data_IF_870762138764
#
_entry.id   IF_870762138764
#
_cell.length_a   1.000
_cell.length_b   1.000
_cell.length_c   1.000
_cell.angle_alpha   90.00
_cell.angle_beta   90.00
_cell.angle_gamma   90.00
#
_symmetry.space_group_name_H-M   'P 1'
#
loop_
_entity.id
_entity.type
_entity.pdbx_description
1 polymer ?
#
# COMPACT_ATOMS: atom_id res chain seq x y z
N UNK A 1 -29.33 0.29 16.23
CA UNK A 1 -29.44 1.47 15.22
C UNK A 1 -28.84 3.14 14.85
N UNK A 2 -27.61 3.71 15.26
CA UNK A 2 -27.21 5.21 15.35
C UNK A 2 -27.92 5.37 14.55
N UNK A 3 -28.63 6.34 14.49
CA UNK A 3 -29.67 7.66 13.71
C UNK A 3 -28.52 8.56 13.87
N UNK A 4 -27.62 9.29 13.06
CA UNK A 4 -26.64 9.91 13.04
C UNK A 4 -27.49 11.63 12.29
N UNK A 5 -28.09 12.01 13.30
CA UNK A 5 -28.71 13.37 12.88
C UNK A 5 -27.67 14.68 12.82
N UNK A 6 -26.91 14.42 11.96
CA UNK A 6 -25.97 15.76 11.43
C UNK A 6 -27.02 16.97 11.69
N UNK A 7 -26.37 18.19 12.21
CA UNK A 7 -26.69 19.36 11.90
C UNK A 7 -26.69 20.03 11.11
N UNK A 8 -27.74 21.00 10.64
CA UNK A 8 -28.09 21.85 9.40
C UNK A 8 -26.96 22.50 9.35
N UNK A 9 -25.97 23.24 8.18
CA UNK A 9 -25.17 24.02 7.67
C UNK A 9 -26.03 25.56 8.27
N UNK A 10 -26.96 25.34 8.00
CA UNK A 10 -28.11 27.00 8.49
C UNK A 10 -27.55 26.86 10.06
N UNK A 11 -28.27 25.99 10.65
CA UNK A 11 -27.98 26.04 12.09
C UNK A 11 -26.90 26.49 12.73
N UNK A 12 -25.54 25.88 12.70
CA UNK A 12 -24.72 25.82 12.51
C UNK A 12 -23.87 27.63 12.63
N UNK A 13 -24.74 28.56 11.60
CA UNK A 13 -24.16 29.75 11.61
C UNK A 13 -24.87 30.54 13.39
N UNK A 14 -25.40 29.82 13.71
CA UNK A 14 -25.87 30.59 14.97
C UNK A 14 -25.77 29.96 16.59
N UNK A 15 -25.07 28.71 16.12
CA UNK A 15 -24.23 28.23 17.58
C UNK A 15 -23.00 28.51 18.28
N UNK A 16 -23.00 28.13 19.45
CA UNK A 16 -21.50 27.99 20.01
C UNK A 16 -20.23 27.84 19.62
N UNK A 17 -19.25 28.47 20.63
CA UNK A 17 -18.34 27.22 19.92
C UNK A 17 -18.09 25.81 20.46
N UNK A 18 -18.65 25.40 21.91
CA UNK A 18 -19.11 24.04 22.05
C UNK A 18 -19.79 23.43 21.50
N UNK A 19 -21.16 24.00 20.65
CA UNK A 19 -21.68 23.15 20.13
C UNK A 19 -21.61 23.11 18.67
N UNK A 20 -20.75 23.73 17.80
CA UNK A 20 -19.56 23.69 16.87
C UNK A 20 -18.75 22.95 16.70
N UNK A 21 -18.08 22.58 18.03
CA UNK A 21 -17.01 21.03 18.27
C UNK A 21 -17.75 20.33 18.57
N UNK A 22 -19.06 20.24 19.02
CA UNK A 22 -19.79 18.86 19.02
C UNK A 22 -19.98 18.66 17.56
N UNK A 23 -20.37 19.28 16.39
CA UNK A 23 -21.07 18.86 14.88
C UNK A 23 -19.55 18.73 14.32
N UNK A 24 -18.81 19.00 14.85
CA UNK A 24 -17.41 18.67 14.00
C UNK A 24 -16.96 17.40 14.42
N UNK A 25 -17.36 16.68 15.31
CA UNK A 25 -16.49 15.37 16.36
C UNK A 25 -17.94 14.54 15.75
N UNK A 26 -19.06 14.68 15.87
CA UNK A 26 -20.04 13.88 15.18
C UNK A 26 -19.92 14.03 13.63
N UNK A 27 -19.56 14.55 12.93
CA UNK A 27 -19.43 14.59 11.55
C UNK A 27 -18.27 13.81 11.44
N UNK A 28 -17.19 13.56 11.95
CA UNK A 28 -15.96 13.04 11.97
C UNK A 28 -16.50 11.24 12.40
N UNK A 29 -17.43 11.27 13.63
CA UNK A 29 -17.17 9.75 13.99
C UNK A 29 -18.02 9.28 12.82
N UNK A 30 -19.45 9.91 11.85
CA UNK A 30 -20.44 9.71 11.09
C UNK A 30 -19.44 9.27 9.68
N UNK A 31 -18.53 10.26 9.29
CA UNK A 31 -17.66 9.40 8.30
C UNK A 31 -16.49 8.32 8.61
N UNK A 32 -16.50 8.24 9.64
CA UNK A 32 -15.63 6.98 9.96
C UNK A 32 -16.26 5.75 10.15
N UNK A 33 -17.55 5.91 10.59
CA UNK A 33 -18.29 5.07 10.24
C UNK A 33 -19.06 4.70 8.88
N UNK A 34 -19.72 5.53 7.96
CA UNK A 34 -20.07 5.21 7.30
C UNK A 34 -18.68 4.72 6.38
N UNK A 35 -17.46 5.23 6.56
CA UNK A 35 -16.37 4.61 5.87
C UNK A 35 -16.07 2.71 6.15
N UNK A 36 -16.06 2.55 6.89
CA UNK A 36 -16.52 1.00 7.96
C UNK A 36 -17.77 0.32 7.40
N UNK A 37 -18.72 1.45 7.28
CA UNK A 37 -19.81 -0.04 6.56
C UNK A 37 -19.45 -0.01 5.64
N UNK A 38 -18.97 0.83 4.72
CA UNK A 38 -18.63 0.17 2.97
C UNK A 38 -17.23 -1.09 2.54
N UNK A 39 -16.78 -0.48 3.63
CA UNK A 39 -15.59 -1.41 3.73
C UNK A 39 -15.95 -2.93 4.49
N UNK A 40 -17.12 -3.66 4.77
CA UNK A 40 -17.48 -4.31 5.17
C UNK A 40 -18.65 -4.62 4.20
N UNK A 41 -19.27 -3.72 3.24
CA UNK A 41 -20.40 -4.34 2.08
C UNK A 41 -19.02 -4.88 0.65
N UNK A 42 -17.91 -4.31 0.79
CA UNK A 42 -16.53 -4.28 -0.13
C UNK A 42 -15.93 -5.58 0.27
N UNK A 43 -16.12 -6.13 1.41
CA UNK A 43 -15.53 -7.55 2.06
C UNK A 43 -16.80 -8.60 1.82
N UNK A 44 -18.16 -8.04 1.97
CA UNK A 44 -18.75 -9.04 1.47
C UNK A 44 -18.83 -9.37 -0.01
N UNK A 45 -19.02 -8.09 -0.44
CA UNK A 45 -19.14 -8.25 -2.19
C UNK A 45 -17.90 -9.40 -3.20
N UNK A 46 -16.09 -8.95 -2.12
CA UNK A 46 -15.32 -9.61 -2.75
C UNK A 46 -15.22 -11.35 -2.33
N UNK A 47 -15.53 -11.50 -1.16
CA UNK A 47 -15.77 -13.13 -0.68
C UNK A 47 -16.90 -13.50 -1.69
N UNK A 48 -18.00 -12.88 -2.29
CA UNK A 48 -19.44 -13.84 -2.90
C UNK A 48 -18.25 -13.58 -4.59
N UNK A 49 -17.62 -13.45 -4.77
CA UNK A 49 -16.72 -12.71 -6.42
C UNK A 49 -15.35 -13.68 -6.60
N UNK A 50 -15.23 -14.34 -5.14
CA UNK A 50 -13.62 -14.90 -5.48
C UNK A 50 -13.88 -16.10 -4.33
N UNK A 51 -14.94 -16.08 -3.36
CA UNK A 51 -15.28 -17.37 -2.97
C UNK A 51 -15.71 -18.86 -3.91
N UNK A 52 -16.52 -18.70 -5.53
CA UNK A 52 -16.42 -19.58 -5.78
C UNK A 52 -15.76 -19.32 -7.47
N UNK A 53 -14.33 -18.96 -7.75
CA UNK A 53 -14.30 -18.55 -8.97
C UNK A 53 -14.21 -19.61 -9.88
N UNK A 54 -15.15 -19.93 -10.83
CA UNK A 54 -15.15 -20.53 -11.94
C UNK A 54 -14.46 -19.95 -13.30
N UNK A 55 -13.81 -18.66 -13.03
CA UNK A 55 -12.93 -18.05 -13.85
C UNK A 55 -11.52 -17.42 -13.36
N UNK A 56 -10.71 -18.78 -12.36
CA UNK A 56 -9.40 -18.57 -12.31
C UNK A 56 -8.75 -18.59 -13.43
N UNK A 57 -8.92 -19.05 -14.57
CA UNK A 57 -8.33 -19.17 -15.22
C UNK A 57 -8.55 -18.34 -16.69
N UNK A 58 -9.45 -17.49 -16.72
CA UNK A 58 -9.43 -16.28 -17.23
C UNK A 58 -8.52 -15.19 -17.46
N UNK A 59 -8.04 -13.95 -18.22
CA UNK A 59 -7.27 -13.28 -18.39
C UNK A 59 -8.05 -11.87 -17.19
N UNK A 60 -9.53 -12.18 -16.73
CA UNK A 60 -9.85 -11.23 -15.48
C UNK A 60 -10.45 -12.47 -14.66
N UNK A 61 -10.52 -12.40 -13.41
CA UNK A 61 -10.87 -13.37 -12.40
C UNK A 61 -11.86 -12.94 -11.27
N UNK A 62 -12.32 -13.41 -10.76
CA UNK A 62 -12.77 -12.67 -9.78
C UNK A 62 -13.09 -11.70 -8.72
N UNK A 63 -11.53 -11.85 -8.71
CA UNK A 63 -10.58 -10.44 -7.87
C UNK A 63 -10.72 -8.82 -8.65
N UNK A 64 -10.58 -9.48 -10.06
CA UNK A 64 -10.73 -8.43 -10.70
C UNK A 64 -12.04 -8.02 -11.33
N UNK A 65 -13.21 -8.55 -11.42
CA UNK A 65 -14.32 -8.29 -11.74
C UNK A 65 -14.85 -7.32 -10.25
N UNK A 66 -14.26 -7.99 -9.01
CA UNK A 66 -15.08 -7.26 -8.07
C UNK A 66 -14.38 -5.92 -7.80
N UNK A 67 -13.23 -5.80 -8.28
CA UNK A 67 -12.21 -4.82 -8.56
C UNK A 67 -12.95 -3.47 -9.29
N UNK A 68 -13.61 -4.01 -10.51
CA UNK A 68 -14.00 -3.11 -11.45
C UNK A 68 -15.20 -2.35 -11.20
N UNK A 69 -16.10 -3.55 -10.76
CA UNK A 69 -17.54 -3.31 -9.82
C UNK A 69 -17.40 -1.90 -8.55
N UNK A 70 -16.51 -2.34 -7.63
CA UNK A 70 -16.19 -1.30 -6.82
C UNK A 70 -15.60 -0.05 -7.18
N UNK A 71 -14.07 -0.11 -7.86
CA UNK A 71 -14.33 1.34 -8.59
C UNK A 71 -15.53 1.91 -9.24
N UNK A 72 -15.98 1.87 -10.07
CA UNK A 72 -17.38 1.92 -10.86
C UNK A 72 -17.58 2.61 -9.52
N UNK A 73 -18.71 1.65 -8.41
CA UNK A 73 -19.45 2.15 -7.37
C UNK A 73 -18.91 3.20 -6.97
N UNK A 74 -17.43 3.66 -6.64
CA UNK A 74 -17.00 4.40 -6.11
C UNK A 74 -16.19 5.67 -6.82
N UNK A 75 -16.32 5.28 -8.04
CA UNK A 75 -15.51 6.47 -8.78
C UNK A 75 -14.45 6.50 -9.10
N UNK A 76 -13.74 5.29 -8.46
CA UNK A 76 -11.89 5.38 -8.29
C UNK A 76 -11.41 4.65 -9.17
N UNK A 77 -10.06 4.23 -8.98
CA UNK A 77 -8.92 3.37 -10.13
C UNK A 77 -9.18 2.15 -9.89
N UNK A 78 -9.19 1.47 -10.27
CA UNK A 78 -9.66 0.13 -10.13
C UNK A 78 -7.93 -0.46 -8.98
N UNK A 79 -7.19 0.25 -9.00
CA UNK A 79 -6.42 -0.05 -7.66
C UNK A 79 -6.56 0.66 -6.45
N UNK A 80 -7.22 1.59 -6.53
CA UNK A 80 -7.56 1.64 -5.54
C UNK A 80 -8.50 1.61 -4.92
N UNK A 81 -9.68 0.66 -5.82
CA UNK A 81 -10.84 -0.19 -5.47
C UNK A 81 -10.07 -1.74 -4.53
N UNK A 82 -8.70 -2.09 -5.58
CA UNK A 82 -8.51 -3.32 -5.17
C UNK A 82 -7.89 -3.04 -3.84
N UNK A 83 -7.19 -2.31 -3.41
CA UNK A 83 -6.28 -1.54 -2.33
C UNK A 83 -7.64 -1.58 -1.29
N UNK A 84 -8.49 -1.37 -1.38
CA UNK A 84 -10.17 -1.22 -0.31
C UNK A 84 -10.55 -3.03 -0.31
N UNK A 85 -10.33 -3.27 -1.50
CA UNK A 85 -10.89 -4.94 -0.99
C UNK A 85 -9.81 -5.54 -0.34
N UNK A 86 -8.36 -5.48 -0.61
CA UNK A 86 -7.43 -5.92 0.56
C UNK A 86 -7.59 -5.23 2.30
N UNK A 87 -7.71 -4.73 2.30
CA UNK A 87 -8.19 -3.47 3.57
C UNK A 87 -9.16 -4.42 4.34
N UNK A 88 -10.54 -4.31 3.14
CA UNK A 88 -11.48 -5.02 4.22
C UNK A 88 -11.53 -6.53 4.76
N UNK A 89 -10.79 -6.93 3.75
CA UNK A 89 -10.69 -8.73 4.07
C UNK A 89 -9.81 -8.83 4.96
N UNK A 90 -8.35 -7.56 5.49
CA UNK A 90 -7.31 -8.01 6.39
C UNK A 90 -8.96 -7.44 7.70
N UNK A 91 -9.65 -6.17 7.92
CA UNK A 91 -10.62 -6.28 9.07
C UNK A 91 -10.93 -7.10 9.04
N UNK A 92 -11.97 -8.29 8.37
CA UNK A 92 -12.84 -9.14 9.13
C UNK A 92 -11.75 -10.02 10.14
N UNK A 93 -10.26 -10.13 9.51
CA UNK A 93 -9.44 -10.62 10.68
C UNK A 93 -9.18 -10.26 11.85
N UNK A 94 -9.73 -8.81 12.07
CA UNK A 94 -9.67 -8.11 13.36
C UNK A 94 -10.78 -7.80 13.65
N UNK A 95 -11.79 -8.68 14.57
CA UNK A 95 -13.46 -8.02 14.55
C UNK A 95 -13.50 -7.42 15.55
N UNK A 96 -12.53 -6.62 16.70
CA UNK A 96 -12.15 -5.70 18.12
C UNK A 96 -12.37 -4.84 17.25
N UNK A 97 -10.81 -4.43 16.44
CA UNK A 97 -10.44 -3.22 15.73
C UNK A 97 -11.78 -2.66 14.78
N UNK A 98 -12.20 -3.91 13.86
CA UNK A 98 -13.16 -3.53 13.12
C UNK A 98 -14.80 -2.92 13.55
N UNK A 99 -15.07 -3.59 14.85
CA UNK A 99 -16.09 -2.88 15.75
C UNK A 99 -15.95 -1.73 16.50
N UNK A 100 -14.50 -1.31 16.85
CA UNK A 100 -14.37 0.47 17.09
C UNK A 100 -14.35 1.32 15.88
N UNK A 101 -13.87 0.71 14.73
CA UNK A 101 -14.10 1.69 13.47
C UNK A 101 -15.37 1.57 13.06
N UNK A 102 -16.50 0.78 13.02
CA UNK A 102 -17.73 0.62 13.19
C UNK A 102 -18.15 1.74 13.80
N UNK A 103 -18.23 1.88 14.79
CA UNK A 103 -18.57 2.84 16.07
C UNK A 103 -17.66 4.16 16.13
N UNK A 104 -16.86 4.43 14.89
CA UNK A 104 -16.80 5.74 14.24
C UNK A 104 -15.38 6.34 15.38
N UNK A 105 -14.96 5.50 16.16
CA UNK A 105 -13.82 5.43 17.11
C UNK A 105 -12.73 5.35 16.78
N UNK A 106 -12.63 4.78 15.95
CA UNK A 106 -10.91 4.56 14.80
C UNK A 106 -10.93 5.31 13.38
N UNK A 107 -10.09 6.35 13.42
CA UNK A 107 -9.77 7.40 12.11
C UNK A 107 -9.51 6.06 11.06
N UNK A 108 -10.10 5.99 9.58
CA UNK A 108 -9.46 5.64 8.50
C UNK A 108 -7.85 5.18 8.26
N UNK A 109 -7.15 6.08 8.60
CA UNK A 109 -5.97 6.02 8.06
C UNK A 109 -5.23 5.37 9.25
N UNK A 110 -5.45 5.27 10.93
CA UNK A 110 -4.82 4.60 11.70
C UNK A 110 -5.63 2.71 11.62
N UNK A 111 -6.99 2.73 11.34
CA UNK A 111 -7.47 1.39 10.66
C UNK A 111 -6.40 1.02 9.57
N UNK A 112 -6.06 1.43 9.10
CA UNK A 112 -5.28 1.45 7.05
C UNK A 112 -3.95 0.50 7.82
N UNK A 113 -3.61 1.77 8.69
CA UNK A 113 -2.07 1.42 9.31
C UNK A 113 -1.95 -0.19 10.11
N UNK A 114 -3.04 -0.53 10.98
CA UNK A 114 -3.00 -1.35 12.01
C UNK A 114 -3.11 -2.74 10.60
N UNK A 115 -4.00 -2.41 9.77
CA UNK A 115 -4.43 -3.58 8.89
C UNK A 115 -3.27 -3.74 7.78
N UNK A 116 -2.50 -3.19 7.59
CA UNK A 116 -1.19 -3.29 6.99
C UNK A 116 0.13 -3.73 7.64
N UNK A 117 0.08 -3.53 8.93
CA UNK A 117 0.91 -4.10 10.04
C UNK A 117 0.78 -5.25 10.31
N UNK A 118 -0.26 -5.79 10.58
CA UNK A 118 -0.76 -7.04 10.97
C UNK A 118 -1.42 -8.21 10.04
N UNK A 119 -0.91 -7.48 8.82
CA UNK A 119 -0.95 -8.48 7.31
C UNK A 119 -0.19 -9.70 7.67
N UNK A 120 1.04 -9.79 7.95
CA UNK A 120 1.91 -11.03 8.13
C UNK A 120 1.67 -11.87 9.76
N UNK A 121 1.09 -10.91 10.33
CA UNK A 121 0.99 -12.19 11.55
C UNK A 121 -0.40 -13.14 10.67
N UNK A 122 0.40 -14.71 11.38
CA UNK A 122 -0.67 -15.76 10.26
C UNK A 122 -1.13 -16.64 11.54
N UNK A 123 -0.53 -16.66 12.82
CA UNK A 123 -1.37 -17.17 13.73
C UNK A 123 -2.70 -16.70 14.35
N UNK A 124 -3.67 -17.68 14.06
CA UNK A 124 -5.05 -17.22 14.75
C UNK A 124 -5.40 -16.31 16.00
N UNK A 125 -4.69 -17.74 16.79
CA UNK A 125 -4.40 -17.25 18.15
C UNK A 125 -3.73 -16.00 18.63
N UNK A 126 -2.24 -15.77 18.20
CA UNK A 126 -1.52 -14.43 18.53
C UNK A 126 -2.42 -13.56 17.47
N UNK A 127 -3.09 -13.30 16.53
CA UNK A 127 -3.76 -12.56 15.64
C UNK A 127 -5.30 -12.18 17.06
N UNK A 128 -5.48 -12.95 17.28
CA UNK A 128 -6.74 -12.72 18.22
C UNK A 128 -6.53 -12.15 19.08
N UNK A 129 -5.46 -12.46 20.11
CA UNK A 129 -4.64 -11.42 21.25
C UNK A 129 -4.09 -10.43 20.91
N UNK A 130 -3.65 -10.32 19.99
CA UNK A 130 -3.26 -8.99 18.98
C UNK A 130 -4.52 -8.28 18.62
N UNK A 131 -5.57 -8.36 18.04
CA UNK A 131 -6.57 -8.13 17.96
C UNK A 131 -7.33 -6.89 19.28
N UNK A 132 -7.01 -7.71 20.38
CA UNK A 132 -7.54 -7.33 21.49
C UNK A 132 -6.69 -6.39 21.99
N UNK A 133 -5.83 -6.34 21.88
CA UNK A 133 -4.57 -5.52 22.56
C UNK A 133 -4.50 -4.12 21.94
N UNK A 134 -4.88 -4.07 20.48
CA UNK A 134 -4.56 -3.06 19.89
C UNK A 134 -5.95 -2.42 20.08
N UNK A 135 -7.41 -2.98 20.22
CA UNK A 135 -8.64 -2.17 20.04
C UNK A 135 -8.57 -1.80 21.69
N UNK A 136 -7.97 -2.32 22.38
CA UNK A 136 -7.74 -1.60 23.89
C UNK A 136 -6.97 -0.06 23.78
N UNK A 137 -5.77 -0.32 22.84
CA UNK A 137 -4.94 0.96 23.41
C UNK A 137 -4.93 1.79 21.93
N UNK A 138 -5.68 1.31 21.12
CA UNK A 138 -6.08 2.58 19.67
C UNK A 138 -6.78 3.84 19.87
N UNK A 139 -7.39 3.77 21.14
CA UNK A 139 -8.58 4.95 21.03
C UNK A 139 -7.36 5.97 21.02
N UNK A 140 -6.40 5.90 21.62
CA UNK A 140 -5.45 6.68 22.22
C UNK A 140 -4.47 7.57 21.03
N UNK A 141 -3.94 6.34 19.77
CA UNK A 141 -2.97 6.32 19.53
C UNK A 141 -3.94 7.85 18.00
N UNK A 142 -4.60 8.19 17.97
CA UNK A 142 -5.29 9.06 16.80
C UNK A 142 -4.33 10.52 16.77
N UNK A 143 -3.39 10.73 18.20
CA UNK A 143 -3.17 12.38 17.45
C UNK A 143 -0.81 11.86 17.20
N UNK A 144 -1.02 10.30 16.91
CA UNK A 144 0.65 9.58 16.62
C UNK A 144 0.75 10.18 15.68
N UNK A 145 2.22 10.69 15.50
CA UNK A 145 2.05 10.26 13.70
C UNK A 145 2.76 9.05 13.40
N UNK A 146 2.74 8.86 12.29
CA UNK A 146 2.53 7.29 11.33
C UNK A 146 3.46 6.86 11.33
N UNK A 147 5.24 7.15 11.98
CA UNK A 147 6.46 6.42 12.18
C UNK A 147 6.13 6.17 13.91
N UNK A 148 5.72 6.73 14.86
CA UNK A 148 5.26 6.30 15.99
C UNK A 148 3.97 5.85 16.47
N UNK A 149 2.97 5.43 15.44
CA UNK A 149 2.38 4.36 15.14
C UNK A 149 2.73 3.42 14.93
N UNK A 150 3.43 3.15 13.92
CA UNK A 150 3.45 1.97 13.29
C UNK A 150 4.75 1.37 14.64
N UNK A 151 5.18 1.98 15.12
CA UNK A 151 6.10 1.54 16.11
C UNK A 151 4.97 1.42 17.42
N UNK A 152 4.20 1.73 17.57
CA UNK A 152 3.69 1.08 18.66
C UNK A 152 2.72 0.06 18.22
N UNK A 153 2.55 -0.35 17.38
CA UNK A 153 2.00 -1.32 16.94
C UNK A 153 2.60 -2.84 16.75
N UNK A 154 4.13 -2.09 16.45
CA UNK A 154 5.36 -3.35 15.95
C UNK A 154 5.48 -3.69 17.23
N UNK A 155 5.44 -3.11 18.35
CA UNK A 155 5.76 -3.41 19.73
C UNK A 155 4.61 -4.87 20.41
N UNK A 156 3.81 -4.59 19.88
CA UNK A 156 2.35 -5.61 20.09
C UNK A 156 2.61 -6.71 19.18
N UNK A 157 3.04 -6.58 18.02
CA UNK A 157 3.22 -7.97 16.92
C UNK A 157 4.54 -8.03 17.91
N UNK A 158 5.69 -7.94 17.49
CA UNK A 158 6.53 -8.28 18.41
C UNK A 158 6.49 -9.52 19.83
N UNK A 159 5.70 -8.85 20.38
CA UNK A 159 5.09 -9.21 21.61
C UNK A 159 4.01 -10.75 21.61
N UNK A 160 3.37 -10.85 20.51
CA UNK A 160 2.68 -11.81 20.16
C UNK A 160 2.61 -12.62 19.04
N UNK A 161 3.53 -12.14 17.83
CA UNK A 161 4.08 -13.00 17.27
C UNK A 161 5.31 -12.34 16.42
N UNK A 162 6.06 -12.46 16.83
CA UNK A 162 7.83 -11.91 17.03
C UNK A 162 8.36 -12.70 15.28
N UNK A 163 7.94 -13.43 14.57
CA UNK A 163 8.18 -13.75 13.97
C UNK A 163 7.45 -13.27 12.75
N UNK A 164 6.43 -12.69 12.77
CA UNK A 164 5.42 -11.65 12.01
C UNK A 164 6.81 -10.51 11.25
N UNK A 165 7.36 -10.40 12.51
CA UNK A 165 8.28 -8.77 12.02
C UNK A 165 9.57 -9.68 11.09
N UNK A 166 10.17 -11.01 12.26
CA UNK A 166 11.04 -11.23 11.19
C UNK A 166 11.01 -11.85 9.44
N UNK A 167 8.96 -12.07 9.27
CA UNK A 167 8.90 -12.24 7.91
C UNK A 167 9.22 -11.21 7.09
N UNK A 168 8.72 -10.26 7.66
CA UNK A 168 9.12 -8.83 6.89
C UNK A 168 9.99 -8.60 6.70
N UNK A 169 11.64 -8.96 7.23
CA UNK A 169 12.63 -8.09 7.22
C UNK A 169 13.28 -9.97 5.66
N UNK A 170 12.77 -11.09 6.34
CA UNK A 170 13.18 -12.10 5.54
C UNK A 170 12.47 -11.67 3.75
N UNK A 171 11.47 -11.20 3.65
CA UNK A 171 10.30 -10.81 2.42
C UNK A 171 11.60 -9.58 1.44
N UNK A 172 12.17 -8.81 2.40
CA UNK A 172 13.44 -8.02 1.43
C UNK A 172 14.37 -8.75 0.95
N UNK A 173 14.53 -10.28 1.16
CA UNK A 173 15.62 -10.94 0.57
C UNK A 173 15.07 -11.29 -0.59
N UNK A 174 13.71 -11.12 -0.84
CA UNK A 174 13.04 -11.93 -1.53
C UNK A 174 13.28 -11.16 -2.74
N UNK A 175 13.94 -10.12 -2.77
CA UNK A 175 14.03 -8.90 -3.52
C UNK A 175 14.58 -9.78 -5.06
N UNK A 176 13.59 -9.44 -6.28
CA UNK A 176 13.49 -10.09 -7.59
C UNK A 176 13.04 -8.91 -8.73
N UNK A 177 13.94 -9.17 -9.96
CA UNK A 177 13.25 -8.26 -11.17
C UNK A 177 13.31 -9.51 -12.28
N UNK A 178 12.33 -9.73 -12.85
CA UNK A 178 11.69 -10.43 -13.39
C UNK A 178 11.68 -10.06 -15.04
N UNK A 179 11.98 -10.82 -16.06
CA UNK A 179 11.43 -10.03 -17.53
C UNK A 179 10.82 -11.55 -17.95
N UNK A 180 9.90 -11.10 -19.01
CA UNK A 180 9.09 -12.57 -18.87
C UNK A 180 9.94 -12.68 -20.44
N UNK A 181 9.04 -13.49 -20.96
CA UNK A 181 9.28 -13.68 -22.21
C UNK A 181 9.01 -12.41 -23.33
N UNK A 182 9.83 -11.98 -24.50
CA UNK A 182 9.33 -11.48 -25.51
C UNK A 182 7.92 -11.56 -26.10
N UNK A 183 6.61 -10.63 -26.11
CA UNK A 183 5.55 -11.25 -26.54
C UNK A 183 6.04 -11.24 -27.92
N UNK A 184 6.40 -12.00 -28.87
CA UNK A 184 6.59 -11.92 -30.47
C UNK A 184 5.68 -11.01 -31.20
N UNK A 185 4.35 -11.05 -30.69
CA UNK A 185 3.65 -9.86 -32.32
C UNK A 185 4.00 -8.34 -31.68
N UNK A 186 3.54 -7.99 -30.13
CA UNK A 186 3.74 -7.19 -29.89
C UNK A 186 5.38 -6.36 -29.77
N UNK A 187 6.14 -7.22 -29.94
CA UNK A 187 7.88 -6.51 -29.40
C UNK A 187 8.11 -6.02 -28.51
N UNK A 188 7.02 -6.68 -27.16
CA UNK A 188 7.63 -6.16 -25.63
C UNK A 188 7.62 -7.18 -24.76
N UNK A 189 7.71 -7.09 -23.80
CA UNK A 189 8.02 -8.12 -22.37
C UNK A 189 7.81 -7.50 -21.24
N UNK A 190 6.89 -8.19 -20.29
CA UNK A 190 6.85 -7.78 -19.21
C UNK A 190 8.04 -8.05 -17.97
N UNK A 191 7.78 -6.59 -17.31
CA UNK A 191 8.86 -6.43 -16.12
C UNK A 191 7.77 -6.72 -14.85
N UNK A 192 8.32 -7.18 -13.64
CA UNK A 192 7.94 -7.44 -12.99
C UNK A 192 9.11 -7.70 -12.03
N UNK A 193 8.71 -7.20 -10.25
CA UNK A 193 9.60 -7.63 -9.32
C UNK A 193 9.91 -7.00 -8.10
N UNK A 194 10.26 -7.09 -7.64
CA UNK A 194 10.42 -6.56 -5.81
C UNK A 194 12.04 -5.96 -5.68
N UNK A 195 11.97 -4.65 -5.33
CA UNK A 195 12.55 -3.99 -4.84
C UNK A 195 12.78 -3.15 -3.33
N UNK A 196 14.06 -2.28 -2.93
CA UNK A 196 13.53 -1.56 -1.62
C UNK A 196 12.94 -0.38 -2.09
N UNK A 197 11.99 -0.44 -1.04
CA UNK A 197 11.17 1.35 -1.03
C UNK A 197 11.99 1.87 -1.37
N UNK A 198 13.28 2.74 -1.25
CA UNK A 198 14.39 3.27 -1.57
C UNK A 198 14.64 3.59 -2.48
N UNK A 199 14.80 2.47 -2.97
CA UNK A 199 15.38 1.76 -4.85
C UNK A 199 14.19 2.44 -5.66
N UNK A 200 13.33 1.98 -5.35
CA UNK A 200 11.56 1.85 -5.97
C UNK A 200 11.38 3.25 -6.47
N UNK A 201 11.55 3.96 -5.33
CA UNK A 201 11.23 5.82 -4.92
C UNK A 201 11.82 6.63 -5.87
N UNK A 202 13.27 6.05 -6.26
CA UNK A 202 14.88 6.54 -6.66
C UNK A 202 14.04 6.36 -8.29
N UNK A 203 13.94 5.33 -8.41
CA UNK A 203 13.89 4.53 -9.64
C UNK A 203 12.28 5.28 -10.43
N UNK A 204 11.24 5.45 -9.51
CA UNK A 204 9.75 6.17 -10.22
C UNK A 204 10.22 7.63 -10.26
N UNK A 205 10.68 8.55 -9.23
CA UNK A 205 11.19 9.49 -9.38
C UNK A 205 12.03 9.92 -10.75
N UNK A 206 12.93 8.91 -11.38
CA UNK A 206 14.04 9.08 -12.21
C UNK A 206 12.96 8.67 -13.47
N UNK A 207 12.14 7.97 -13.53
CA UNK A 207 11.48 7.58 -14.72
C UNK A 207 10.68 8.81 -14.98
N UNK A 208 9.56 9.12 -13.96
CA UNK A 208 8.70 10.48 -14.51
C UNK A 208 10.07 11.67 -14.76
N UNK A 209 11.34 12.29 -14.46
CA UNK A 209 11.80 12.90 -14.56
C UNK A 209 12.48 12.90 -15.88
N UNK A 210 12.71 11.54 -16.40
CA UNK A 210 12.99 11.58 -17.88
C UNK A 210 11.70 11.78 -18.81
N UNK A 211 10.56 10.93 -18.26
CA UNK A 211 9.39 11.17 -19.50
C UNK A 211 8.91 12.84 -19.46
N UNK A 212 8.88 13.43 -18.28
CA UNK A 212 8.93 14.96 -18.57
C UNK A 212 10.14 15.19 -19.19
N UNK A 213 11.37 15.17 -19.82
CA UNK A 213 11.79 15.66 -20.20
C UNK A 213 12.62 15.51 -21.57
N UNK A 214 11.31 15.60 -22.25
CA UNK A 214 11.06 15.63 -23.61
C UNK A 214 9.91 16.70 -24.46
N UNK A 215 9.91 17.18 -25.31
CA UNK A 215 8.80 18.28 -25.83
C UNK A 215 7.28 17.40 -25.75
N UNK A 216 6.80 18.46 -25.65
CA UNK A 216 5.23 18.44 -25.22
C UNK A 216 4.55 17.61 -26.55
N UNK A 217 5.10 17.91 -27.91
CA UNK A 217 5.25 17.50 -29.26
C UNK A 217 5.57 16.04 -29.40
N UNK A 218 6.41 15.23 -28.44
CA UNK A 218 6.42 13.84 -28.17
C UNK A 218 5.25 12.84 -28.83
N UNK A 219 5.04 11.88 -29.45
CA UNK A 219 3.38 11.57 -29.82
C UNK A 219 3.02 10.25 -28.31
N UNK A 220 4.66 10.00 -27.83
CA UNK A 220 4.30 8.88 -26.85
C UNK A 220 3.76 9.56 -25.51
N UNK A 221 2.65 8.19 -24.81
CA UNK A 221 1.60 8.79 -23.64
C UNK A 221 3.09 8.88 -22.43
N UNK A 222 2.73 9.53 -21.53
CA UNK A 222 3.49 9.56 -20.20
C UNK A 222 3.91 7.75 -19.63
N UNK A 223 3.06 7.07 -19.84
CA UNK A 223 3.89 5.74 -19.96
C UNK A 223 4.66 5.02 -20.21
N UNK A 224 4.18 5.56 -21.67
CA UNK A 224 5.25 4.64 -22.60
C UNK A 224 6.48 5.77 -22.61
N UNK A 225 6.48 7.06 -22.54
CA UNK A 225 7.82 7.76 -22.29
C UNK A 225 8.19 7.25 -20.85
N UNK A 226 7.52 6.83 -19.72
CA UNK A 226 7.84 6.00 -18.52
C UNK A 226 8.84 4.61 -19.15
N UNK A 227 8.19 3.78 -19.98
CA UNK A 227 8.76 1.96 -19.99
C UNK A 227 10.09 2.65 -21.12
N UNK A 228 9.67 3.16 -22.26
CA UNK A 228 10.92 3.64 -22.83
C UNK A 228 12.28 4.72 -22.01
N UNK A 229 12.19 5.47 -20.92
CA UNK A 229 13.02 5.76 -19.82
C UNK A 229 13.67 4.78 -19.41
N UNK A 230 13.42 3.37 -19.24
CA UNK A 230 13.53 2.24 -17.73
C UNK A 230 14.84 1.70 -19.52
N UNK A 231 14.45 1.60 -20.83
CA UNK A 231 15.44 1.07 -21.29
C UNK A 231 16.74 1.95 -21.47
N UNK A 232 16.16 2.85 -21.42
CA UNK A 232 17.53 4.24 -21.98
C UNK A 232 18.24 4.47 -20.77
N UNK A 233 17.93 4.33 -19.10
CA UNK A 233 18.91 4.24 -18.02
C UNK A 233 19.16 2.79 -18.21
N UNK A 234 18.78 1.52 -18.80
CA UNK A 234 19.70 0.44 -18.63
C UNK A 234 20.66 0.71 -19.48
N UNK A 235 20.93 1.62 -20.89
CA UNK A 235 21.45 1.51 -22.05
C UNK A 235 22.67 2.62 -21.15
N UNK A 236 22.04 3.20 -20.29
CA UNK A 236 23.30 4.27 -19.97
C UNK A 236 22.89 5.69 -19.81
N UNK A 237 21.84 6.30 -20.57
CA UNK A 237 21.48 7.50 -21.26
C UNK A 237 21.26 8.41 -19.66
N UNK A 238 21.29 9.33 -19.71
CA UNK A 238 20.90 10.53 -19.18
C UNK A 238 20.06 10.90 -19.13
N UNK A 239 19.12 10.94 -20.37
CA UNK A 239 17.61 11.42 -20.61
C UNK A 239 17.19 10.23 -21.61
N UNK A 240 15.96 10.74 -21.71
CA UNK A 240 14.64 9.96 -23.03
C UNK A 240 15.34 10.87 -24.35
N UNK A 241 15.33 10.52 -25.26
CA UNK A 241 15.52 10.84 -26.32
C UNK A 241 13.94 11.72 -26.44
N UNK A 242 13.64 12.89 -27.61
CA UNK A 242 12.47 12.58 -28.03
C UNK A 242 12.36 11.90 -29.18
N UNK A 243 11.01 11.54 -29.49
CA UNK A 243 10.10 11.45 -30.33
C UNK A 243 9.34 12.10 -31.52
N UNK A 244 9.72 13.35 -30.86
CA UNK A 244 8.74 14.31 -32.26
C UNK A 244 9.14 14.28 -33.12
N UNK A 245 10.34 14.19 -34.03
CA UNK A 245 10.66 14.07 -35.19
C UNK A 245 11.04 15.67 -35.58
N UNK A 246 11.44 16.50 -35.25
CA UNK A 246 11.73 17.71 -35.58
C UNK A 246 13.43 17.80 -34.94
N UNK A 247 14.37 18.05 -35.86
CA UNK A 247 15.66 18.11 -35.79
C UNK A 247 16.06 19.45 -34.99
N UNK A 248 15.29 20.59 -34.72
CA UNK A 248 15.38 21.51 -34.32
C UNK A 248 14.95 21.52 -32.63
N UNK A 249 14.28 20.32 -32.33
CA UNK A 249 13.89 19.93 -30.84
C UNK A 249 14.97 20.25 -29.54
N UNK A 250 15.26 20.61 -28.78
CA UNK A 250 16.31 20.65 -27.77
C UNK A 250 16.69 19.51 -27.00
N UNK A 251 15.54 18.68 -27.30
CA UNK A 251 15.43 17.14 -26.67
C UNK A 251 15.77 16.11 -27.32
N UNK A 252 15.76 16.12 -28.77
CA UNK A 252 16.21 15.04 -29.76
C UNK A 252 17.64 15.37 -29.87
N UNK A 253 18.76 16.54 -29.31
CA UNK A 253 20.08 16.12 -29.60
C UNK A 253 20.84 17.06 -28.73
N UNK A 254 21.60 16.72 -27.89
CA UNK A 254 22.22 17.88 -26.81
C UNK A 254 23.28 17.04 -25.79
N UNK A 255 24.43 16.74 -25.22
CA UNK A 255 25.13 16.59 -24.39
C UNK A 255 24.76 17.18 -23.24
N UNK A 256 23.70 17.53 -22.55
CA UNK A 256 23.77 17.86 -21.25
C UNK A 256 24.05 17.01 -20.29
N UNK A 257 24.83 17.29 -18.73
CA UNK A 257 24.90 17.25 -18.16
C UNK A 257 23.69 17.67 -17.47
N UNK A 258 22.89 16.45 -16.87
CA UNK A 258 22.04 17.17 -16.08
C UNK A 258 22.81 16.99 -14.47
N UNK A 259 22.26 17.99 -13.26
CA UNK A 259 22.52 17.29 -12.51
C UNK A 259 21.16 16.47 -11.92
N UNK A 260 21.77 15.25 -11.21
CA UNK A 260 20.91 14.48 -10.65
C UNK A 260 20.42 15.61 -9.34
N UNK A 261 19.06 16.20 -9.49
CA UNK A 261 18.50 16.97 -8.24
C UNK A 261 17.73 15.93 -7.78
N UNK A 262 17.67 14.60 -7.71
CA UNK A 262 17.16 13.32 -6.93
C UNK A 262 17.59 13.67 -4.97
N UNK A 263 17.19 14.47 -4.22
CA UNK A 263 17.16 14.58 -2.77
C UNK A 263 16.38 13.77 -2.60
N UNK A 264 16.83 12.46 -1.45
CA UNK A 264 16.12 11.61 -0.74
C UNK A 264 16.16 12.21 0.98
N UNK A 265 15.46 12.56 1.48
CA UNK A 265 15.79 12.91 2.68
C UNK A 265 15.28 11.45 3.34
N UNK A 266 16.61 10.74 4.40
CA UNK A 266 16.40 9.33 5.02
C UNK A 266 16.25 9.91 6.90
N UNK A 267 15.33 9.63 7.14
CA UNK A 267 15.23 10.02 8.37
C UNK A 267 15.55 8.35 9.67
N UNK A 268 16.71 8.57 9.94
CA UNK A 268 17.15 7.74 10.90
C UNK A 268 18.25 7.55 11.98
N UNK A 269 17.70 7.02 13.12
CA UNK A 269 18.45 7.03 14.22
C UNK A 269 20.23 7.04 14.46
N UNK A 270 20.95 8.62 14.65
CA UNK A 270 22.36 8.49 14.46
C UNK A 270 23.19 7.15 14.04
N UNK A 271 22.68 5.95 15.69
CA UNK A 271 23.21 4.49 15.46
C UNK A 271 22.83 4.11 13.96
N UNK A 272 22.33 3.83 13.30
CA UNK A 272 21.20 3.51 12.09
C UNK A 272 22.65 3.35 11.00
N UNK A 273 23.51 5.03 11.18
CA UNK A 273 24.15 5.56 10.03
C UNK A 273 25.53 4.88 9.66
N UNK A 274 25.98 4.45 11.25
CA UNK A 274 27.11 3.90 11.23
C UNK A 274 27.25 2.06 11.05
N UNK A 275 25.70 1.43 11.23
CA UNK A 275 25.49 -0.31 11.00
C UNK A 275 26.00 -0.75 10.16
N UNK A 276 26.59 -2.12 10.26
CA UNK A 276 26.66 -2.83 9.06
C UNK A 276 25.63 -3.26 8.42
N UNK A 277 25.43 -3.26 6.99
CA UNK A 277 24.18 -3.94 6.51
C UNK A 277 23.77 -5.03 7.22
N UNK A 278 22.37 -5.44 7.45
CA UNK A 278 22.04 -6.45 7.99
C UNK A 278 22.03 -7.44 7.22
N UNK A 279 22.73 -8.82 7.53
CA UNK A 279 23.14 -9.63 6.39
C UNK A 279 21.83 -10.86 6.19
N UNK A 280 20.52 -10.57 6.86
CA UNK A 280 19.74 -10.95 6.32
C UNK A 280 19.16 -10.84 5.37
N UNK A 281 19.35 -9.31 5.20
CA UNK A 281 18.83 -8.55 3.61
C UNK A 281 19.23 -9.01 2.65
N UNK A 282 20.69 -9.82 2.62
CA UNK A 282 21.42 -10.11 1.45
C UNK A 282 21.33 -12.03 1.44
N UNK A 283 21.81 -12.06 0.23
CA UNK A 283 21.90 -13.54 0.29
C UNK A 283 20.61 -14.84 -0.39
N UNK A 284 20.99 -16.20 -0.37
CA UNK A 284 19.91 -17.34 -0.85
C UNK A 284 18.72 -16.95 0.17
N UNK A 285 17.30 -17.50 -0.16
CA UNK A 285 16.38 -16.98 0.98
C UNK A 285 16.69 -18.42 1.49
N UNK A 286 16.61 -18.21 3.11
CA UNK A 286 16.47 -19.44 4.10
C UNK A 286 15.98 -20.68 4.22
N UNK A 287 16.04 -21.58 3.57
CA UNK A 287 15.39 -23.22 3.45
C UNK A 287 14.23 -23.05 4.87
N UNK A 288 12.97 -23.02 4.72
CA UNK A 288 11.90 -23.19 5.21
C UNK A 288 12.93 -24.11 6.19
N UNK A 289 12.49 -24.11 7.70
CA UNK A 289 13.56 -24.84 8.82
C UNK A 289 11.61 -26.10 8.31
N UNK A 290 12.06 -27.43 8.33
CA UNK A 290 11.28 -28.42 8.67
C UNK A 290 10.47 -28.57 9.67
N UNK A 291 8.91 -28.30 9.72
CA UNK A 291 8.20 -28.14 11.21
C UNK A 291 8.55 -28.90 11.90
N UNK A 292 8.51 -28.55 12.88
CA UNK A 292 8.88 -29.88 13.92
C UNK A 292 7.87 -30.85 13.69
N UNK A 293 7.96 -32.18 13.81
CA UNK A 293 6.61 -33.07 13.86
C UNK A 293 5.77 -32.63 15.34
N UNK A 294 5.25 -32.44 15.21
CA UNK A 294 3.91 -32.06 16.07
C UNK A 294 3.67 -33.46 16.92
N UNK A 295 3.98 -33.05 18.23
CA UNK A 295 4.40 -34.17 19.51
C UNK A 295 3.00 -34.79 19.41
N UNK A 296 2.70 -36.27 19.52
CA UNK A 296 1.89 -36.76 19.83
C UNK A 296 1.16 -36.55 20.66
N UNK A 297 0.12 -36.12 21.22
CA UNK A 297 -0.79 -36.03 22.45
C UNK A 297 -1.27 -37.49 23.35
N UNK A 298 -0.25 -37.13 24.07
CA UNK A 298 -0.07 -38.35 25.46
C UNK A 298 -1.64 -38.47 25.93
N UNK A 299 -2.42 -39.70 25.56
CA UNK A 299 -3.63 -40.08 26.53
C UNK A 299 -3.53 -40.03 27.69
#
# INVERSE_FOLDING_TARGET
>A
MFEISLSDPVELRDADDAALLAAIEDCARAEVAAGARRLSAIAELTSRRTGNDQRADWACDGWDCAAAEVAAALTVSHRKASGQMHLSLTLNRLPQVAALFLAGQLSARLVSIIAWRTYLVRDPEALSLLDAALAKHATAWGPLSAPKLEKAIDSWIDRYDPAALRRTRISARSRDLCIGDPDEDAGTAALWGRLFATDAAMLDKRLTQLAHGVCDDDPRTIAQRRADALGALAAGADRLTCGCGNSDCPSSAGNHRQATGVVIHVVADAAALGAAPDPRLSGPEPALAPEAPATPAVK
#
